data_IF_365311967410
#
_entry.id   IF_365311967410
#
_cell.length_a   1.000
_cell.length_b   1.000
_cell.length_c   1.000
_cell.angle_alpha   90.00
_cell.angle_beta   90.00
_cell.angle_gamma   90.00
#
_symmetry.space_group_name_H-M   'P 1'
#
loop_
_entity.id
_entity.type
_entity.pdbx_description
1 polymer ?
#
# COMPACT_ATOMS: atom_id res chain seq x y z
N UNK A 1 -14.26 2.45 -3.11
CA UNK A 1 -13.55 3.09 -3.18
C UNK A 1 -12.95 4.35 -3.97
N UNK A 2 -13.25 4.21 -5.67
CA UNK A 2 -13.33 5.67 -6.33
C UNK A 2 -14.01 6.80 -6.11
N UNK A 3 -15.03 6.46 -5.86
CA UNK A 3 -15.98 7.56 -5.10
C UNK A 3 -15.83 7.71 -4.03
N UNK A 4 -15.34 6.56 -3.03
CA UNK A 4 -14.49 7.71 -2.08
C UNK A 4 -13.28 8.58 -1.66
N UNK A 5 -12.75 8.65 -2.72
CA UNK A 5 -11.46 9.36 -3.25
C UNK A 5 -11.98 10.48 -3.81
N UNK A 6 -13.36 10.85 -4.67
CA UNK A 6 -13.50 12.16 -5.30
C UNK A 6 -13.93 13.02 -4.27
N UNK A 7 -12.89 14.25 -4.56
CA UNK A 7 -13.35 15.43 -3.86
C UNK A 7 -12.98 15.00 -1.75
N UNK A 8 -12.11 13.98 -1.69
CA UNK A 8 -11.50 14.03 -0.20
C UNK A 8 -10.74 15.23 0.25
N UNK A 9 -10.51 15.59 1.12
CA UNK A 9 -9.14 16.70 1.24
C UNK A 9 -7.98 15.84 1.62
N UNK A 10 -8.05 14.68 2.26
CA UNK A 10 -7.25 14.00 2.85
C UNK A 10 -6.28 12.94 1.45
N UNK A 11 -6.69 12.91 0.27
CA UNK A 11 -6.31 12.14 -0.55
C UNK A 11 -5.04 11.61 -0.79
N UNK A 12 -4.21 12.90 -1.25
CA UNK A 12 -2.66 13.21 -1.22
C UNK A 12 -2.09 12.67 -0.16
N UNK A 13 -2.74 12.69 1.41
CA UNK A 13 -2.17 12.10 2.65
C UNK A 13 -2.14 10.58 2.50
N UNK A 14 -3.54 10.33 2.34
CA UNK A 14 -3.84 8.50 2.01
C UNK A 14 -2.96 8.22 0.82
N UNK A 15 -2.70 8.51 -0.49
CA UNK A 15 -1.93 8.19 -1.29
C UNK A 15 -0.66 7.87 -0.81
N UNK A 16 0.02 8.58 -0.10
CA UNK A 16 1.52 8.85 0.44
C UNK A 16 1.82 8.19 1.56
N UNK A 17 0.65 7.57 2.26
CA UNK A 17 0.87 6.42 3.48
C UNK A 17 0.53 5.06 2.52
N UNK A 18 -0.30 5.32 2.00
CA UNK A 18 -0.51 3.84 0.84
C UNK A 18 1.00 3.24 0.23
N UNK A 19 1.13 3.84 -0.76
CA UNK A 19 2.78 4.08 -1.43
C UNK A 19 3.30 3.06 0.01
N UNK A 20 3.57 3.85 0.80
CA UNK A 20 4.54 2.94 2.30
C UNK A 20 4.09 1.49 2.24
N UNK A 21 2.83 1.17 2.43
CA UNK A 21 2.33 0.31 2.75
C UNK A 21 2.34 -0.80 1.69
N UNK A 22 2.00 -0.30 0.37
CA UNK A 22 2.16 -1.12 -0.64
C UNK A 22 3.73 -1.38 -0.85
N UNK A 23 4.56 -0.73 -0.93
CA UNK A 23 5.87 -0.99 -0.85
C UNK A 23 6.14 -2.10 -0.27
N UNK A 24 5.79 -2.11 0.95
CA UNK A 24 6.49 -3.03 2.40
C UNK A 24 5.94 -4.51 1.58
N UNK A 25 4.22 -4.50 1.58
CA UNK A 25 3.91 -5.52 1.03
C UNK A 25 4.55 -5.97 -0.15
N UNK A 26 4.35 -5.35 -1.42
CA UNK A 26 5.64 -5.90 -2.45
C UNK A 26 6.66 -6.44 -2.27
N UNK A 27 7.57 -5.80 -1.38
CA UNK A 27 8.90 -6.45 -1.06
C UNK A 27 8.45 -7.64 -0.36
N UNK A 28 7.95 -7.82 0.57
CA UNK A 28 7.48 -8.99 1.19
C UNK A 28 6.97 -10.02 0.28
N UNK A 29 5.95 -9.93 -0.76
CA UNK A 29 5.93 -10.83 -1.93
C UNK A 29 6.84 -11.56 -2.49
N UNK A 30 8.40 -10.14 -2.42
CA UNK A 30 9.78 -10.55 -3.17
C UNK A 30 10.16 -11.81 -2.03
N UNK A 31 9.78 -11.99 -0.93
CA UNK A 31 10.56 -12.55 -0.31
C UNK A 31 11.34 -11.98 1.20
N UNK A 32 11.39 -10.56 1.02
CA UNK A 32 11.85 -9.52 1.65
C UNK A 32 10.76 -8.86 2.64
N UNK A 33 11.03 -9.13 3.39
CA UNK A 33 10.07 -8.16 4.79
C UNK A 33 10.78 -7.25 5.22
N UNK A 34 10.03 -6.40 5.06
CA UNK A 34 9.63 -4.76 5.34
C UNK A 34 8.86 -4.57 6.09
N UNK A 35 9.57 -3.47 7.36
CA UNK A 35 8.29 -2.81 8.67
C UNK A 35 7.80 -1.76 7.36
N UNK A 36 7.13 -1.04 7.15
CA UNK A 36 6.70 -0.18 6.85
C UNK A 36 6.42 1.32 7.53
N UNK A 37 6.76 1.22 8.70
CA UNK A 37 6.72 1.98 9.61
C UNK A 37 8.35 2.70 9.76
N UNK A 38 9.44 1.59 9.95
CA UNK A 38 10.60 1.60 9.35
C UNK A 38 11.27 2.76 7.98
N UNK A 39 10.05 2.62 6.74
CA UNK A 39 10.17 3.00 5.69
C UNK A 39 10.10 4.40 6.05
N UNK A 40 8.53 4.51 6.77
CA UNK A 40 7.95 6.16 6.81
C UNK A 40 9.37 6.85 8.09
N UNK A 41 9.52 6.51 8.66
CA UNK A 41 10.75 7.04 9.23
C UNK A 41 12.07 7.30 8.42
N UNK A 42 12.59 6.59 7.57
CA UNK A 42 13.61 6.57 6.56
C UNK A 42 13.13 7.84 5.32
N UNK A 43 11.81 7.99 5.23
CA UNK A 43 11.30 8.95 4.71
C UNK A 43 11.33 10.37 5.06
N UNK A 44 11.20 10.45 6.91
CA UNK A 44 11.31 11.28 7.18
C UNK A 44 12.86 11.86 7.47
N UNK A 45 13.86 11.33 6.91
CA UNK A 45 15.22 11.68 7.12
C UNK A 45 15.49 11.21 8.62
N UNK A 46 14.71 10.04 9.18
CA UNK A 46 15.21 10.18 10.59
C UNK A 46 16.32 8.83 10.59
N UNK A 47 17.43 9.59 11.47
CA UNK A 47 18.80 8.45 11.20
C UNK A 47 17.94 6.97 12.41
N UNK A 48 18.22 5.97 11.20
CA UNK A 48 17.73 4.76 11.58
C UNK A 48 18.90 4.23 12.31
N UNK A 49 19.11 3.06 12.83
CA UNK A 49 20.80 2.54 12.86
C UNK A 49 20.37 1.15 11.21
N UNK A 50 21.47 0.86 11.30
CA UNK A 50 21.69 0.19 10.07
C UNK A 50 21.19 -1.47 10.52
N UNK A 51 20.11 -2.25 9.99
CA UNK A 51 19.85 -3.57 10.44
C UNK A 51 20.16 -4.27 9.16
N UNK A 52 20.39 -5.88 9.66
CA UNK A 52 20.50 -6.91 8.34
C UNK A 52 19.59 -7.17 7.44
N UNK A 53 18.21 -5.82 7.25
CA UNK A 53 17.22 -5.69 6.38
C UNK A 53 17.74 -4.47 5.40
N UNK A 54 18.49 -3.79 5.41
CA UNK A 54 18.86 -2.89 4.64
C UNK A 54 18.60 -2.81 3.47
N UNK A 55 18.83 -4.22 2.73
CA UNK A 55 18.45 -4.30 1.61
C UNK A 55 16.91 -4.56 1.10
N UNK A 56 16.35 -4.99 1.84
CA UNK A 56 15.17 -4.95 1.53
C UNK A 56 14.03 -3.28 1.76
N UNK A 57 14.82 -2.46 2.70
CA UNK A 57 14.33 -1.53 2.83
C UNK A 57 15.00 -0.32 2.06
N UNK A 58 15.81 -0.80 1.05
CA UNK A 58 16.45 -0.10 -0.24
C UNK A 58 15.00 -0.42 -1.43
N UNK A 59 14.79 -1.98 -1.32
CA UNK A 59 13.60 -2.24 -2.71
C UNK A 59 12.76 -1.65 -2.43
N UNK A 60 12.12 -1.94 -0.95
CA UNK A 60 10.97 -0.52 -0.83
C UNK A 60 10.74 0.81 -1.20
N UNK A 61 12.08 1.37 -1.06
CA UNK A 61 12.33 2.81 -1.37
C UNK A 61 12.38 2.90 -2.71
N UNK A 62 12.66 2.02 -3.55
CA UNK A 62 12.75 2.51 -5.34
C UNK A 62 11.61 2.10 -5.47
N UNK A 63 10.61 1.18 -5.26
CA UNK A 63 9.10 0.68 -5.13
C UNK A 63 8.79 1.90 -4.97
N UNK A 64 8.22 2.54 -3.92
CA UNK A 64 7.91 3.77 -3.32
C UNK A 64 8.61 4.65 -4.57
N UNK A 65 9.71 4.87 -5.23
CA UNK A 65 9.60 6.07 -6.22
C UNK A 65 9.39 5.35 -7.43
N UNK A 66 9.39 4.60 -7.83
CA UNK A 66 8.75 4.24 -8.97
C UNK A 66 7.26 4.26 -9.06
N UNK A 67 6.39 4.21 -7.71
CA UNK A 67 5.15 4.68 -7.81
C UNK A 67 4.80 6.13 -8.01
N UNK A 68 5.77 7.23 -6.96
CA UNK A 68 5.71 8.26 -7.51
C UNK A 68 6.02 9.17 -8.90
N UNK A 69 6.97 8.60 -9.50
CA UNK A 69 7.16 8.93 -10.95
C UNK A 69 6.53 8.55 -11.72
N UNK A 70 5.66 7.03 -12.01
CA UNK A 70 4.56 6.66 -12.72
C UNK A 70 3.13 8.06 -12.24
N UNK A 71 2.67 8.73 -11.33
CA UNK A 71 2.51 9.74 -11.36
C UNK A 71 2.36 10.81 -11.40
N UNK A 72 3.80 11.28 -11.76
CA UNK A 72 4.36 12.32 -12.27
C UNK A 72 4.50 12.29 -13.78
N UNK A 73 4.73 11.15 -14.57
CA UNK A 73 4.47 11.18 -16.05
C UNK A 73 3.50 11.43 -17.09
N UNK A 74 2.96 11.96 -15.92
CA UNK A 74 1.26 12.40 -16.62
C UNK A 74 1.22 13.99 -16.75
N UNK A 75 2.42 14.69 -16.44
CA UNK A 75 2.85 16.00 -16.28
C UNK A 75 4.53 16.07 -15.77
N UNK A 76 5.01 15.93 -16.74
CA UNK A 76 6.69 16.26 -16.96
C UNK A 76 7.06 16.68 -16.50
N UNK A 77 8.04 16.90 -15.51
CA UNK A 77 9.27 17.43 -15.20
C UNK A 77 10.12 16.32 -14.30
N UNK A 78 10.92 15.26 -15.40
CA UNK A 78 12.00 14.48 -14.98
C UNK A 78 13.24 15.19 -13.93
N UNK A 79 12.88 15.32 -13.04
CA UNK A 79 14.09 16.03 -11.82
C UNK A 79 15.42 14.99 -12.02
N UNK A 80 16.15 15.84 -11.30
CA UNK A 80 17.82 15.54 -11.18
C UNK A 80 17.90 14.27 -10.52
N UNK A 81 16.89 13.59 -10.12
CA UNK A 81 16.86 12.20 -9.68
C UNK A 81 17.70 10.74 -9.95
N UNK A 82 18.81 10.24 -9.67
CA UNK A 82 19.17 8.88 -10.22
C UNK A 82 18.14 8.25 -10.75
N UNK A 83 18.57 7.66 -11.95
CA UNK A 83 17.70 6.84 -12.65
C UNK A 83 17.49 5.58 -11.94
N UNK A 84 15.85 5.23 -12.09
CA UNK A 84 14.90 4.06 -11.08
C UNK A 84 15.34 2.89 -11.79
N UNK A 85 15.43 1.97 -10.83
CA UNK A 85 16.16 0.34 -11.69
C UNK A 85 14.74 0.08 -12.37
N UNK A 86 15.05 -0.43 -13.88
CA UNK A 86 13.73 -1.05 -14.51
C UNK A 86 13.03 -2.11 -13.61
N UNK A 87 12.09 -2.34 -13.85
CA UNK A 87 11.15 -3.18 -13.30
C UNK A 87 10.66 -3.85 -14.66
N UNK A 88 10.18 -5.34 -14.30
CA UNK A 88 9.49 -5.44 -15.31
C UNK A 88 8.05 -5.07 -14.88
N UNK A 89 7.66 -3.93 -15.22
CA UNK A 89 6.45 -3.23 -14.78
C UNK A 89 5.96 -3.00 -16.18
N UNK A 90 6.22 -2.44 -17.28
CA UNK A 90 6.04 -2.53 -18.18
C UNK A 90 5.30 -3.55 -19.25
N UNK A 91 6.72 -4.45 -19.20
CA UNK A 91 5.89 -5.43 -19.63
C UNK A 91 5.02 -6.26 -18.97
N UNK A 92 4.81 -6.35 -18.15
CA UNK A 92 3.63 -6.53 -17.11
C UNK A 92 2.48 -5.94 -17.85
N UNK A 93 2.70 -4.10 -17.76
CA UNK A 93 1.44 -4.07 -18.47
C UNK A 93 0.99 -4.03 -19.71
N UNK A 94 1.93 -4.22 -20.77
CA UNK A 94 1.77 -4.99 -21.79
C UNK A 94 1.19 -6.20 -21.61
N UNK A 95 1.17 -7.04 -21.31
CA UNK A 95 0.30 -8.46 -21.04
C UNK A 95 -0.72 -8.25 -20.43
N UNK A 96 -0.76 -7.23 -19.90
CA UNK A 96 -2.57 -6.61 -19.14
C UNK A 96 -3.30 -6.09 -20.35
N UNK A 97 -2.53 -5.38 -21.20
CA UNK A 97 -3.27 -4.55 -22.26
C UNK A 97 -3.91 -5.63 -23.39
N UNK A 98 -2.95 -6.92 -23.70
CA UNK A 98 -2.69 -7.88 -24.65
C UNK A 98 -4.22 -8.44 -24.26
N UNK A 99 -4.40 -8.62 -23.02
CA UNK A 99 -5.41 -9.28 -22.94
C UNK A 99 -6.72 -8.98 -22.55
N UNK A 100 -6.80 -7.65 -22.75
CA UNK A 100 -7.82 -7.12 -22.95
C UNK A 100 -8.81 -7.86 -24.30
N UNK A 101 -8.11 -7.51 -25.49
CA UNK A 101 -9.00 -8.56 -26.70
C UNK A 101 -9.47 -9.39 -26.31
N UNK A 102 -8.93 -10.69 -26.18
CA UNK A 102 -9.33 -12.17 -25.49
C UNK A 102 -10.55 -11.92 -24.00
N UNK A 103 -10.83 -10.79 -23.52
CA UNK A 103 -11.40 -10.21 -22.10
C UNK A 103 -12.66 -9.67 -22.88
N UNK A 104 -12.75 -9.25 -24.08
CA UNK A 104 -13.71 -8.71 -24.57
C UNK A 104 -13.97 -7.36 -23.64
N UNK A 105 -13.07 -6.89 -23.49
CA UNK A 105 -12.73 -5.61 -22.99
C UNK A 105 -12.69 -5.64 -21.35
N UNK A 106 -13.13 -6.36 -20.84
CA UNK A 106 -13.53 -7.35 -19.07
C UNK A 106 -11.94 -6.53 -18.44
N UNK A 107 -11.72 -5.39 -18.07
CA UNK A 107 -10.65 -4.86 -17.51
C UNK A 107 -9.95 -6.16 -16.52
N UNK A 108 -10.63 -6.32 -15.40
CA UNK A 108 -10.09 -6.27 -14.00
C UNK A 108 -9.71 -7.95 -14.28
N UNK A 109 -10.20 -8.66 -15.32
CA UNK A 109 -10.56 -10.30 -16.15
C UNK A 109 -8.62 -9.88 -16.79
N UNK A 110 -8.74 -8.88 -17.65
CA UNK A 110 -7.30 -8.99 -18.58
C UNK A 110 -6.11 -8.50 -17.64
N UNK A 111 -6.28 -7.61 -16.75
CA UNK A 111 -5.46 -7.17 -15.37
C UNK A 111 -4.82 -8.85 -14.85
N UNK A 112 -5.89 -9.71 -14.57
CA UNK A 112 -5.52 -10.92 -13.76
C UNK A 112 -4.77 -11.58 -14.92
N UNK A 113 -5.16 -11.84 -15.73
CA UNK A 113 -4.77 -12.72 -17.34
C UNK A 113 -3.28 -12.41 -17.00
N UNK A 114 -2.91 -10.87 -17.49
CA UNK A 114 -1.81 -10.34 -17.90
C UNK A 114 -0.84 -10.46 -16.70
N UNK A 115 -1.35 -10.28 -15.80
CA UNK A 115 -0.57 -10.40 -14.31
C UNK A 115 0.24 -11.83 -14.24
N UNK A 116 -0.93 -13.11 -14.73
CA UNK A 116 -0.51 -14.24 -14.59
C UNK A 116 0.70 -14.51 -15.36
N UNK A 117 0.60 -14.27 -17.08
CA UNK A 117 1.16 -14.62 -18.15
C UNK A 117 2.42 -13.39 -17.99
N UNK A 118 2.72 -12.13 -17.29
CA UNK A 118 3.97 -12.06 -16.91
C UNK A 118 4.68 -13.27 -16.14
N UNK A 119 3.89 -13.54 -15.32
CA UNK A 119 4.89 -14.29 -14.01
C UNK A 119 5.20 -15.51 -14.66
N UNK A 120 4.30 -16.21 -15.44
CA UNK A 120 4.38 -17.67 -16.27
C UNK A 120 5.92 -17.47 -17.34
N UNK A 121 6.18 -16.17 -17.98
CA UNK A 121 6.89 -15.23 -18.43
C UNK A 121 8.33 -15.55 -17.82
N UNK A 122 8.32 -15.81 -16.64
CA UNK A 122 9.49 -15.75 -15.18
C UNK A 122 9.43 -13.98 -15.17
N UNK A 123 8.46 -13.20 -15.51
CA UNK A 123 8.81 -12.09 -15.01
C UNK A 123 8.86 -11.50 -13.28
N UNK A 124 9.49 -10.31 -13.04
CA UNK A 124 9.40 -10.23 -11.49
C UNK A 124 7.81 -10.18 -10.65
N UNK A 125 8.08 -10.39 -9.53
CA UNK A 125 6.56 -10.44 -8.72
C UNK A 125 6.40 -8.81 -8.51
N UNK A 126 7.14 -7.75 -8.75
CA UNK A 126 6.93 -6.18 -8.28
C UNK A 126 6.91 -5.85 -9.56
N UNK A 127 7.18 -5.68 -10.25
CA UNK A 127 7.03 -5.45 -12.04
C UNK A 127 5.14 -6.02 -11.85
N UNK A 128 4.89 -7.02 -11.89
CA UNK A 128 3.54 -7.49 -12.03
C UNK A 128 2.42 -6.10 -10.91
N UNK A 129 2.98 -6.32 -9.76
CA UNK A 129 2.10 -5.78 -8.73
C UNK A 129 2.36 -4.04 -8.83
N UNK A 130 3.24 -3.62 -9.47
CA UNK A 130 3.55 -2.16 -10.21
C UNK A 130 2.59 -2.24 -11.03
N UNK A 131 2.61 -2.78 -12.05
CA UNK A 131 1.57 -2.60 -13.20
C UNK A 131 0.34 -2.60 -12.91
N UNK A 132 -0.11 -3.42 -12.02
CA UNK A 132 -1.94 -3.22 -11.24
C UNK A 132 -2.37 -2.50 -11.46
N UNK A 133 -1.58 -1.01 -10.50
CA UNK A 133 -2.62 0.29 -10.23
C UNK A 133 -2.57 0.92 -11.30
N UNK A 134 -1.51 0.86 -12.01
CA UNK A 134 -1.17 1.74 -13.61
C UNK A 134 -2.09 1.52 -14.52
N UNK A 135 -2.16 0.05 -14.88
CA UNK A 135 -3.47 -0.16 -15.75
C UNK A 135 -4.57 0.18 -15.41
N UNK A 136 -5.25 -0.02 -13.87
CA UNK A 136 -6.40 0.44 -13.83
C UNK A 136 -6.85 1.71 -13.54
N UNK A 137 -5.70 2.29 -13.76
CA UNK A 137 -6.02 3.90 -13.47
C UNK A 137 -6.25 4.69 -15.35
N UNK A 138 -5.23 3.83 -16.48
CA UNK A 138 -5.26 3.92 -17.91
C UNK A 138 -6.58 3.57 -18.08
N UNK A 139 -7.24 2.08 -17.78
CA UNK A 139 -8.66 1.95 -18.27
C UNK A 139 -9.74 2.63 -17.73
N UNK A 140 -9.49 3.81 -16.83
CA UNK A 140 -10.85 4.42 -16.18
C UNK A 140 -11.29 3.73 -14.86
N UNK A 141 -10.65 2.43 -14.84
CA UNK A 141 -11.65 1.90 -13.34
C UNK A 141 -11.02 2.54 -11.94
N UNK A 142 -9.95 3.37 -11.95
CA UNK A 142 -9.99 4.30 -10.85
C UNK A 142 -9.34 5.96 -11.11
N UNK A 143 -9.84 6.88 -10.89
CA UNK A 143 -9.40 8.01 -11.30
C UNK A 143 -7.90 8.84 -11.11
N UNK A 144 -7.03 7.24 -10.88
CA UNK A 144 -5.45 7.77 -10.62
C UNK A 144 -4.91 6.35 -10.38
N UNK A 145 -3.86 5.95 -10.40
CA UNK A 145 -3.02 5.10 -9.77
C UNK A 145 -3.05 4.87 -8.32
N UNK A 146 -3.74 3.90 -7.60
CA UNK A 146 -4.20 3.46 -6.49
C UNK A 146 -3.19 2.42 -5.79
N UNK A 147 -2.52 2.99 -4.91
CA UNK A 147 -0.86 2.07 -4.53
C UNK A 147 -1.38 0.77 -3.55
N UNK A 148 -2.43 0.49 -2.68
CA UNK A 148 -3.24 -0.59 -2.81
C UNK A 148 -3.61 -1.67 -3.75
N UNK A 149 -4.12 -1.04 -5.12
CA UNK A 149 -4.56 -2.25 -5.60
C UNK A 149 -3.35 -2.94 -6.26
N UNK A 150 -2.66 -3.51 -6.06
CA UNK A 150 -1.50 -3.86 -6.53
C UNK A 150 -1.45 -5.27 -6.73
N UNK A 151 -2.60 -6.40 -6.05
CA UNK A 151 -3.08 -7.82 -6.67
C UNK A 151 -1.19 -8.38 -5.60
N UNK A 152 -0.96 -8.03 -4.73
CA UNK A 152 0.04 -8.71 -3.78
C UNK A 152 -0.73 -9.84 -2.97
N UNK A 153 -2.12 -9.49 -2.74
CA UNK A 153 -2.39 -10.36 -2.05
C UNK A 153 -3.09 -11.53 -2.58
N UNK A 154 -3.27 -11.31 -4.28
CA UNK A 154 -3.18 -12.46 -5.17
C UNK A 154 -1.83 -13.80 -4.90
N UNK A 155 -0.90 -12.74 -4.24
CA UNK A 155 0.13 -13.68 -4.32
C UNK A 155 0.06 -14.46 -3.42
N UNK A 156 -0.43 -13.71 -2.14
CA UNK A 156 0.33 -14.58 -1.20
C UNK A 156 -1.13 -15.75 -0.21
N UNK A 157 -2.01 -15.61 -1.48
CA UNK A 157 -3.82 -16.96 -1.31
C UNK A 157 -3.17 -18.03 -1.96
N UNK A 158 -2.25 -17.41 -3.04
CA UNK A 158 -2.17 -18.50 -4.33
C UNK A 158 -0.77 -19.21 -3.57
N UNK A 159 -0.10 -18.49 -2.75
CA UNK A 159 1.24 -19.23 -1.70
C UNK A 159 1.24 -18.99 -0.22
N UNK A 160 -0.06 -19.50 0.79
CA UNK A 160 -0.02 -19.14 1.50
C UNK A 160 1.06 -19.89 2.30
N UNK A 161 2.26 -20.33 1.98
CA UNK A 161 2.65 -20.97 2.98
C UNK A 161 3.81 -20.15 3.28
N UNK A 162 4.42 -19.30 2.29
CA UNK A 162 5.76 -18.38 2.65
C UNK A 162 6.97 -19.04 2.35
N UNK A 163 6.79 -20.32 1.96
CA UNK A 163 8.29 -21.02 2.23
C UNK A 163 9.12 -21.38 1.28
N UNK A 164 9.09 -20.40 0.08
CA UNK A 164 9.94 -20.23 -0.98
C UNK A 164 10.90 -18.57 -0.67
N UNK A 165 11.78 -18.92 -0.06
CA UNK A 165 12.61 -17.62 -0.40
C UNK A 165 13.32 -17.86 -1.78
N UNK A 166 13.51 -16.88 -2.40
CA UNK A 166 13.96 -16.79 -3.75
C UNK A 166 14.03 -17.73 -4.75
N UNK A 167 12.41 -17.60 -5.74
CA UNK A 167 12.66 -18.36 -6.92
C UNK A 167 11.15 -18.73 -7.16
N UNK A 168 10.76 -18.23 -8.59
CA UNK A 168 9.43 -18.32 -8.72
C UNK A 168 9.05 -19.58 -8.57
N UNK A 169 7.87 -19.60 -8.26
CA UNK A 169 7.02 -21.12 -8.54
C UNK A 169 7.78 -22.30 -9.49
N UNK A 170 8.13 -23.48 -9.71
CA UNK A 170 8.51 -23.84 -10.76
C UNK A 170 7.65 -23.58 -12.29
N UNK A 171 7.74 -22.89 -13.22
CA UNK A 171 7.07 -23.13 -14.28
C UNK A 171 6.20 -23.79 -14.64
N UNK A 172 4.84 -23.34 -14.62
CA UNK A 172 3.32 -24.20 -14.82
C UNK A 172 2.67 -24.95 -13.53
N UNK A 173 3.87 -24.55 -12.87
CA UNK A 173 2.31 -24.77 -11.42
C UNK A 173 1.72 -24.24 -10.45
N UNK A 174 1.09 -22.82 -11.28
CA UNK A 174 -0.03 -21.75 -10.53
C UNK A 174 -1.46 -23.22 -10.32
N UNK A 175 -2.05 -22.51 -9.45
CA UNK A 175 -3.72 -22.76 -9.05
C UNK A 175 -3.81 -22.61 -10.61
N UNK A 176 -3.97 -23.09 -11.50
CA UNK A 176 -4.67 -23.07 -12.94
C UNK A 176 -5.55 -23.39 -13.14
N UNK A 177 -6.33 -24.07 -12.12
CA UNK A 177 -8.02 -23.93 -12.32
C UNK A 177 -8.67 -22.63 -11.33
N UNK A 178 -7.91 -22.00 -10.41
CA UNK A 178 -8.58 -20.80 -9.51
C UNK A 178 -7.64 -19.22 -9.49
N UNK A 179 -6.60 -19.25 -10.29
CA UNK A 179 -5.94 -17.85 -10.02
C UNK A 179 -7.10 -16.79 -10.51
N UNK A 180 -7.62 -17.02 -11.34
CA UNK A 180 -8.71 -15.49 -11.45
C UNK A 180 -9.72 -15.51 -10.25
N UNK A 181 -10.18 -16.12 -9.66
CA UNK A 181 -10.67 -15.85 -8.38
C UNK A 181 -9.97 -15.50 -7.37
N UNK A 182 -8.77 -16.15 -7.48
CA UNK A 182 -8.26 -15.76 -6.21
C UNK A 182 -7.43 -14.41 -6.29
N UNK A 183 -7.49 -13.63 -7.73
CA UNK A 183 -6.91 -12.97 -7.96
C UNK A 183 -7.91 -11.27 -7.45
N UNK A 184 -9.22 -11.67 -8.18
CA UNK A 184 -10.46 -10.85 -7.98
C UNK A 184 -10.77 -10.59 -6.40
N UNK A 185 -10.40 -12.30 -5.68
CA UNK A 185 -10.92 -11.83 -4.33
C UNK A 185 -9.81 -11.04 -3.54
N UNK A 186 -8.34 -11.13 -4.24
CA UNK A 186 -7.23 -10.48 -4.14
C UNK A 186 -7.61 -9.28 -3.89
N UNK A 187 -8.04 -8.46 -5.03
CA UNK A 187 -8.46 -7.14 -5.51
C UNK A 187 -9.23 -6.95 -4.83
N UNK A 188 -10.76 -7.42 -4.17
CA UNK A 188 -11.76 -6.95 -3.34
C UNK A 188 -11.61 -6.56 -2.43
N UNK A 189 -10.53 -7.48 -1.64
CA UNK A 189 -10.17 -7.14 -0.16
C UNK A 189 -9.00 -6.42 -0.13
N UNK A 190 -8.65 -5.47 -1.20
CA UNK A 190 -7.16 -4.74 -1.03
C UNK A 190 -8.32 -3.51 -1.46
N UNK A 191 -9.51 -3.35 -2.05
CA UNK A 191 -9.50 -2.12 -2.17
C UNK A 191 -10.57 -1.85 -1.03
N UNK A 192 -11.19 -3.13 -0.05
CA UNK A 192 -11.74 -2.95 1.26
C UNK A 192 -10.90 -2.15 2.27
N UNK A 193 -10.15 -2.73 2.10
CA UNK A 193 -8.72 -2.28 3.20
C UNK A 193 -8.25 -0.86 2.88
N UNK A 194 -8.39 -0.61 1.40
CA UNK A 194 -7.88 0.79 1.15
C UNK A 194 -8.86 1.69 1.39
N UNK A 195 -10.20 1.59 1.18
CA UNK A 195 -11.24 2.36 1.62
C UNK A 195 -11.75 2.42 3.10
N UNK A 196 -11.66 1.30 3.71
CA UNK A 196 -11.58 1.38 5.62
C UNK A 196 -10.37 2.68 6.01
N UNK A 197 -9.35 2.28 5.23
CA UNK A 197 -7.88 3.37 5.53
C UNK A 197 -8.24 4.66 5.32
N UNK A 198 -8.99 4.91 4.13
CA UNK A 198 -9.23 6.15 3.67
C UNK A 198 -9.85 7.30 4.55
N UNK A 199 -11.22 6.09 4.70
CA UNK A 199 -11.93 6.43 5.99
C UNK A 199 -11.63 6.52 7.06
N UNK A 200 -11.12 6.01 7.78
CA UNK A 200 -10.20 5.85 9.07
C UNK A 200 -9.69 7.74 9.00
N UNK A 201 -8.71 7.82 7.89
CA UNK A 201 -7.52 8.83 7.57
C UNK A 201 -8.58 10.13 8.24
N UNK A 202 -9.38 10.02 7.44
CA UNK A 202 -10.15 10.94 7.19
C UNK A 202 -11.56 11.65 8.44
N UNK A 203 -11.73 10.44 9.23
CA UNK A 203 -12.14 10.78 10.55
C UNK A 203 -11.58 11.36 11.42
N UNK A 204 -10.48 10.89 11.41
CA UNK A 204 -8.91 10.80 12.51
C UNK A 204 -8.48 12.76 12.32
N UNK A 205 -8.48 12.81 10.85
CA UNK A 205 -8.13 14.18 10.39
C UNK A 205 -9.04 15.30 10.68
N UNK A 206 -10.12 14.93 10.43
CA UNK A 206 -11.73 15.83 11.16
C UNK A 206 -11.14 16.23 12.39
N UNK A 207 -10.82 15.29 13.13
CA UNK A 207 -10.98 14.99 14.81
C UNK A 207 -9.88 15.86 15.23
N UNK A 208 -8.70 15.30 14.59
CA UNK A 208 -7.56 16.68 14.94
C UNK A 208 -7.46 17.76 14.85
N UNK A 209 -8.47 18.38 13.32
CA UNK A 209 -8.90 20.06 13.30
C UNK A 209 -9.85 20.39 14.11
N UNK A 210 -10.51 19.41 14.63
CA UNK A 210 -11.65 19.92 15.65
C UNK A 210 -11.02 20.34 17.24
N UNK A 211 -9.43 19.51 17.35
CA UNK A 211 -9.20 19.69 18.36
C UNK A 211 -8.10 21.16 18.38
N UNK A 212 -7.70 21.31 17.64
CA UNK A 212 -7.03 22.62 17.30
C UNK A 212 -8.06 23.79 17.34
N UNK A 213 -9.22 23.83 17.29
CA UNK A 213 -10.21 24.88 16.52
C UNK A 213 -10.06 25.91 15.68
N UNK A 214 -10.65 26.89 15.46
CA UNK A 214 -10.98 27.57 13.64
C UNK A 214 -10.59 28.90 14.07
N UNK A 215 -9.61 29.05 14.86
CA UNK A 215 -9.05 30.73 15.04
C UNK A 215 -8.50 31.17 13.78
N UNK A 216 -8.15 32.26 13.19
CA UNK A 216 -7.26 32.67 12.44
C UNK A 216 -5.52 32.62 12.58
N UNK A 217 -5.79 33.02 13.81
CA UNK A 217 -4.07 32.92 14.80
C UNK A 217 -3.49 30.85 14.36
N UNK A 218 -4.60 30.35 14.15
CA UNK A 218 -4.51 28.83 14.46
C UNK A 218 -3.70 28.46 12.73
N UNK A 219 -3.95 29.44 11.94
CA UNK A 219 -3.67 28.39 10.45
C UNK A 219 -2.27 27.52 10.50
N UNK A 220 -1.18 28.17 11.11
CA UNK A 220 -0.01 27.29 10.99
C UNK A 220 0.00 26.06 11.95
N UNK A 221 -0.82 25.88 12.96
CA UNK A 221 -1.03 24.34 13.66
C UNK A 221 -1.82 24.26 12.76
N UNK A 222 -2.81 24.49 11.94
CA UNK A 222 -3.31 23.42 11.02
C UNK A 222 -2.89 23.19 10.36
N UNK A 223 -1.80 23.67 9.27
CA UNK A 223 -1.16 23.39 8.50
C UNK A 223 0.02 22.41 8.90
N UNK A 224 0.15 22.67 9.80
CA UNK A 224 0.79 20.75 11.04
C UNK A 224 0.20 19.66 11.26
N UNK A 225 -1.18 20.15 11.24
CA UNK A 225 -2.03 18.41 11.09
C UNK A 225 -2.10 18.43 10.13
N UNK A 226 -2.13 19.21 8.91
CA UNK A 226 -1.97 18.70 7.20
C UNK A 226 -0.97 18.03 6.80
N UNK A 227 0.30 18.13 7.46
CA UNK A 227 1.86 17.65 7.37
C UNK A 227 1.65 16.34 8.15
N UNK A 228 1.18 16.29 8.86
CA UNK A 228 1.46 15.41 10.50
C UNK A 228 0.28 13.95 9.94
N UNK A 229 -0.57 14.27 9.08
CA UNK A 229 -1.81 14.09 8.29
C UNK A 229 -1.18 12.94 7.03
N UNK A 230 -0.01 13.71 6.20
CA UNK A 230 -0.10 13.38 5.10
C UNK A 230 1.69 12.11 5.63
N UNK A 231 2.49 12.33 6.36
CA UNK A 231 3.60 12.02 6.25
C UNK A 231 3.61 11.02 7.38
N UNK A 232 2.71 10.61 7.99
CA UNK A 232 2.38 9.64 9.55
C UNK A 232 3.75 9.96 10.40
N UNK A 233 5.10 10.04 9.53
CA UNK A 233 6.49 10.78 11.00
C UNK A 233 6.74 12.33 10.59
N UNK A 234 7.29 12.84 11.39
CA UNK A 234 7.64 14.14 11.40
C UNK A 234 8.66 14.66 12.13
N UNK A 235 9.81 14.99 11.84
CA UNK A 235 10.92 15.31 12.61
C UNK A 235 10.68 17.15 12.78
N UNK A 236 11.23 18.01 13.92
CA UNK A 236 10.96 19.75 13.72
C UNK A 236 11.80 19.86 12.63
N UNK A 237 13.15 19.22 11.96
CA UNK A 237 13.60 19.97 10.85
C UNK A 237 12.83 20.19 9.63
N UNK A 238 11.98 19.06 9.63
CA UNK A 238 11.18 18.62 7.94
C UNK A 238 10.19 19.37 8.08
N UNK A 239 9.37 19.57 9.36
CA UNK A 239 8.27 20.25 9.62
C UNK A 239 8.79 21.69 9.35
N UNK A 240 9.57 22.34 9.75
CA UNK A 240 10.45 23.47 9.66
C UNK A 240 10.36 23.95 8.23
N UNK A 241 11.00 22.68 7.59
CA UNK A 241 11.11 22.94 6.24
C UNK A 241 9.57 22.71 4.80
N UNK A 242 9.06 22.26 5.13
CA UNK A 242 7.25 22.14 4.67
C UNK A 242 6.94 23.42 4.81
N UNK A 243 6.81 24.07 6.27
CA UNK A 243 6.08 24.95 6.41
C UNK A 243 6.95 26.51 6.38
N UNK A 244 8.33 26.54 5.60
CA UNK A 244 9.12 27.60 5.47
C UNK A 244 9.43 28.39 6.83
N UNK A 245 9.43 27.89 8.18
CA UNK A 245 9.21 28.52 9.36
C UNK A 245 10.83 27.56 9.99
N UNK A 246 11.05 28.87 11.01
CA UNK A 246 12.08 28.52 11.98
C UNK A 246 12.30 27.16 12.65
N UNK A 247 13.29 26.26 12.99
CA UNK A 247 13.10 25.41 13.36
C UNK A 247 12.27 24.82 15.01
N UNK A 248 12.84 25.75 16.16
CA UNK A 248 12.24 25.96 16.83
C UNK A 248 10.70 26.33 16.63
N UNK A 249 10.31 27.20 16.11
CA UNK A 249 8.55 27.39 15.70
C UNK A 249 8.07 26.23 15.26
N UNK A 250 8.28 25.26 14.66
CA UNK A 250 8.38 24.27 14.23
C UNK A 250 8.12 23.18 15.63
N UNK A 251 9.04 23.05 16.07
CA UNK A 251 9.01 22.14 17.62
C UNK A 251 7.77 22.59 18.70
N UNK A 252 7.87 23.60 18.61
CA UNK A 252 6.69 24.68 19.76
C UNK A 252 5.15 23.95 18.99
N UNK A 253 4.93 23.91 17.93
CA UNK A 253 4.15 23.37 16.94
C UNK A 253 3.52 21.62 17.39
N UNK A 254 5.08 21.09 17.53
CA UNK A 254 4.57 19.87 17.16
C UNK A 254 4.20 19.36 18.71
N UNK A 255 5.15 20.23 20.17
CA UNK A 255 4.53 20.08 21.29
C UNK A 255 2.87 20.14 21.50
N UNK A 256 2.40 21.26 20.86
CA UNK A 256 1.03 22.20 21.11
C UNK A 256 0.74 20.48 20.18
N UNK A 257 0.98 20.04 19.34
CA UNK A 257 0.09 18.87 18.29
C UNK A 257 0.48 17.82 19.55
N UNK A 258 1.27 17.25 20.40
CA UNK A 258 1.38 16.38 21.36
C UNK A 258 0.46 16.43 22.63
N UNK A 259 0.73 17.99 23.10
CA UNK A 259 -0.82 18.00 24.23
C UNK A 259 -2.14 18.18 23.78
N UNK A 260 -2.60 17.94 22.05
CA UNK A 260 -3.84 18.25 21.83
C UNK A 260 -3.55 16.09 21.28
N UNK A 261 -3.16 15.72 21.50
CA UNK A 261 -3.12 14.23 21.47
C UNK A 261 -2.95 13.60 19.42
N UNK A 262 -2.76 14.57 19.22
CA UNK A 262 -2.34 14.51 17.65
C UNK A 262 -1.10 13.92 17.10
N UNK A 263 -0.02 13.80 17.76
CA UNK A 263 1.06 13.35 17.52
C UNK A 263 2.04 12.82 18.77
N UNK A 264 3.00 11.36 18.90
CA UNK A 264 3.33 11.08 20.00
C UNK A 264 5.26 11.40 19.53
N UNK A 265 4.98 11.61 20.34
CA UNK A 265 7.14 11.62 20.53
C UNK A 265 7.50 10.37 21.01
N UNK A 266 8.09 10.28 19.76
CA UNK A 266 8.82 8.48 19.90
C UNK A 266 10.16 8.57 20.77
N UNK A 267 10.83 9.44 20.26
CA UNK A 267 12.30 9.47 20.54
C UNK A 267 12.77 10.51 21.84
N UNK A 268 12.93 9.77 22.70
CA UNK A 268 13.11 10.42 24.56
C UNK A 268 14.59 11.31 24.18
N UNK A 269 15.17 11.37 23.13
CA UNK A 269 16.64 12.17 22.69
C UNK A 269 16.48 13.69 22.32
N UNK A 270 17.17 14.55 22.95
CA UNK A 270 17.34 16.19 22.99
C UNK A 270 17.87 16.32 21.67
N UNK A 271 18.32 15.69 20.92
CA UNK A 271 19.15 16.24 19.39
C UNK A 271 18.41 15.75 18.27
N UNK A 272 17.68 14.98 18.12
CA UNK A 272 16.52 13.92 16.92
C UNK A 272 15.21 13.66 17.44
N UNK A 273 14.30 14.81 17.79
CA UNK A 273 12.91 13.91 17.96
C UNK A 273 12.07 13.99 17.09
N UNK A 274 11.67 13.12 17.32
CA UNK A 274 10.62 12.48 16.23
C UNK A 274 8.76 12.24 16.77
N UNK A 275 8.03 12.71 16.03
CA UNK A 275 6.76 12.90 16.50
C UNK A 275 5.92 11.89 15.36
N UNK A 276 5.18 11.25 15.53
CA UNK A 276 4.33 10.05 15.00
C UNK A 276 3.13 10.63 15.07
N UNK A 277 1.72 10.40 13.85
CA UNK A 277 0.71 10.91 13.98
C UNK A 277 0.08 9.83 15.02
N UNK A 278 -0.57 9.97 16.17
CA UNK A 278 -1.01 9.20 17.48
C UNK A 278 -1.72 7.49 16.45
N UNK A 279 -2.38 7.42 15.16
CA UNK A 279 -2.95 6.53 14.98
C UNK A 279 -1.77 5.69 14.28
N UNK A 280 -0.66 5.79 14.31
CA UNK A 280 0.23 4.95 13.57
C UNK A 280 1.15 4.77 14.77
N UNK A 281 1.10 5.29 15.76
CA UNK A 281 2.07 5.50 17.51
C UNK A 281 1.68 3.69 17.86
N UNK A 282 1.07 2.81 17.62
CA UNK A 282 0.81 2.21 18.27
C UNK A 282 2.12 1.04 17.59
N UNK A 283 1.82 1.08 16.07
CA UNK A 283 2.45 0.05 14.87
C UNK A 283 4.22 0.34 15.03
N UNK A 284 4.51 1.35 15.98
CA UNK A 284 5.62 1.80 16.02
C UNK A 284 6.46 0.82 17.71
N UNK A 285 5.59 0.80 18.22
CA UNK A 285 5.95 0.28 20.06
C UNK A 285 6.30 -1.18 19.25
N UNK A 286 5.83 -2.17 18.50
CA UNK A 286 6.12 -3.41 18.06
C UNK A 286 7.99 -3.32 17.71
N UNK A 287 8.30 -1.92 17.69
CA UNK A 287 9.55 -1.25 17.34
C UNK A 287 10.89 -1.24 18.09
N UNK A 288 9.95 -1.09 19.31
CA UNK A 288 10.69 -1.31 20.83
C UNK A 288 11.63 -2.45 21.06
N UNK A 289 13.02 -2.46 21.50
CA UNK A 289 13.85 -3.58 21.22
C UNK A 289 13.66 -5.04 21.87
N UNK A 290 13.36 -6.20 21.34
CA UNK A 290 13.40 -6.91 22.15
C UNK A 290 14.09 -7.38 23.05
N UNK A 291 13.54 -7.07 24.70
CA UNK A 291 13.90 -7.69 25.64
C UNK A 291 14.78 -8.92 25.59
N UNK A 292 16.13 -8.99 26.53
CA UNK A 292 17.08 -9.85 26.10
C UNK A 292 16.52 -11.36 26.81
N UNK A 293 15.07 -11.67 26.77
CA UNK A 293 14.49 -12.83 27.45
C UNK A 293 13.18 -13.39 26.35
N UNK A 294 14.22 -13.80 25.41
CA UNK A 294 13.77 -15.02 25.29
C UNK A 294 14.42 -16.12 24.31
N UNK A 295 15.10 -16.99 25.25
CA UNK A 295 15.80 -18.22 25.07
C UNK A 295 14.66 -18.85 24.88
N UNK A 296 15.52 -20.08 23.90
CA UNK A 296 15.41 -21.03 23.56
C UNK A 296 13.78 -22.01 23.50
N UNK A 297 13.59 -22.37 22.41
CA UNK A 297 12.27 -22.70 21.96
C UNK A 297 13.03 -23.71 20.85
N UNK A 298 12.91 -25.08 20.92
CA UNK A 298 13.93 -26.12 20.29
C UNK A 298 13.13 -26.61 19.02
N UNK A 299 14.03 -27.40 18.28
CA UNK A 299 13.93 -27.52 16.81
C UNK A 299 13.10 -28.93 16.95
N UNK A 300 12.28 -28.83 15.43
CA UNK A 300 11.25 -29.66 15.43
C UNK A 300 11.66 -31.05 13.96
N UNK A 301 11.91 -32.39 14.13
CA UNK A 301 12.29 -33.27 12.77
C UNK A 301 11.52 -33.39 11.72
N UNK A 302 12.24 -33.14 10.42
CA UNK A 302 11.45 -33.75 9.21
C UNK A 302 10.78 -34.76 9.33
N UNK A 303 9.40 -35.09 8.13
CA UNK A 303 9.19 -36.67 8.03
C UNK A 303 8.49 -36.21 5.90
N UNK A 304 8.64 -37.25 5.49
CA UNK A 304 8.93 -37.31 3.95
C UNK A 304 7.77 -36.86 3.02
N UNK A 305 7.77 -36.65 2.23
CA UNK A 305 7.46 -36.69 0.55
C UNK A 305 6.96 -38.12 -0.06
N UNK A 306 5.55 -38.25 0.05
CA UNK A 306 4.54 -39.12 -1.33
C UNK A 306 4.16 -38.23 -2.42
N UNK A 307 4.58 -39.52 -3.13
CA UNK A 307 4.53 -39.09 -4.57
C UNK A 307 3.21 -39.05 -5.37
N UNK A 308 3.32 -38.10 -6.68
CA UNK A 308 2.43 -37.99 -7.89
C UNK A 308 1.71 -39.40 -8.41
N UNK A 309 0.66 -39.39 -9.21
CA UNK A 309 0.77 -39.38 -10.48
C UNK A 309 0.10 -38.36 -11.22
N UNK A 310 0.30 -38.31 -12.85
CA UNK A 310 0.11 -37.33 -13.92
C UNK A 310 -1.22 -37.90 -14.71
N UNK A 311 -1.21 -37.21 -16.08
CA UNK A 311 -2.70 -36.01 -16.09
C UNK A 311 -3.30 -36.28 -16.87
N UNK A 312 -4.13 -35.29 -17.65
CA UNK A 312 -5.18 -35.22 -18.50
C UNK A 312 -6.49 -35.00 -17.70
N UNK A 313 -7.42 -34.09 -17.96
CA UNK A 313 -8.90 -33.92 -18.80
C UNK A 313 -8.81 -32.28 -18.30
N UNK A 314 -9.18 -31.98 -19.98
CA UNK A 314 -9.78 -30.81 -20.44
C UNK A 314 -11.20 -30.45 -19.19
N UNK A 315 -11.47 -29.38 -18.37
CA UNK A 315 -12.14 -28.78 -17.56
C UNK A 315 -12.98 -28.03 -18.33
N UNK A 316 -14.19 -27.71 -18.74
CA UNK A 316 -15.43 -26.68 -18.63
C UNK A 316 -14.88 -25.61 -17.87
N UNK A 317 -15.56 -24.48 -18.08
CA UNK A 317 -15.77 -23.23 -16.89
C UNK A 317 -16.23 -23.66 -15.48
N UNK A 318 -16.19 -23.14 -14.69
CA UNK A 318 -16.15 -23.75 -13.02
C UNK A 318 -17.44 -22.93 -13.32
N UNK A 319 -18.97 -23.54 -12.07
CA UNK A 319 -19.82 -23.10 -11.81
C UNK A 319 -19.15 -22.19 -10.66
N UNK A 320 -20.03 -21.66 -10.77
CA UNK A 320 -19.71 -20.10 -9.35
C UNK A 320 -18.91 -18.85 -9.73
N UNK A 321 -18.90 -18.91 -11.15
CA UNK A 321 -18.41 -17.21 -11.43
C UNK A 321 -19.78 -16.11 -11.45
N UNK A 322 -21.09 -16.81 -11.73
CA UNK A 322 -22.31 -15.95 -11.09
C UNK A 322 -22.40 -15.94 -10.00
N UNK A 323 -22.53 -16.33 -9.25
CA UNK A 323 -22.45 -16.68 -7.83
C UNK A 323 -21.36 -15.68 -7.29
N UNK A 324 -20.44 -14.83 -7.75
CA UNK A 324 -19.55 -14.42 -7.04
C UNK A 324 -20.09 -12.77 -7.40
N UNK A 325 -19.96 -12.63 -8.76
CA UNK A 325 -20.86 -11.30 -9.37
C UNK A 325 -21.99 -11.24 -8.61
N UNK A 326 -23.15 -12.17 -8.41
CA UNK A 326 -24.41 -11.85 -7.60
C UNK A 326 -23.97 -11.11 -6.53
N UNK A 327 -22.99 -11.73 -5.52
CA UNK A 327 -22.34 -11.70 -4.42
C UNK A 327 -22.14 -9.67 -3.76
N UNK A 328 -20.98 -9.26 -5.55
CA UNK A 328 -20.48 -8.41 -5.76
C UNK A 328 -21.97 -7.18 -5.83
N UNK A 329 -22.80 -7.89 -6.52
CA UNK A 329 -23.89 -7.09 -6.75
C UNK A 329 -24.96 -6.92 -5.48
N UNK A 330 -24.62 -7.35 -4.80
CA UNK A 330 -25.52 -7.50 -3.80
C UNK A 330 -25.16 -6.87 -2.25
N UNK A 331 -23.57 -6.63 -2.43
CA UNK A 331 -22.84 -6.01 -1.66
C UNK A 331 -22.99 -4.07 -2.21
N UNK A 332 -23.02 -3.72 -3.43
CA UNK A 332 -23.06 -2.83 -3.95
C UNK A 332 -24.86 -2.26 -3.67
N UNK A 333 -25.86 -3.14 -3.95
CA UNK A 333 -27.23 -2.78 -3.52
C UNK A 333 -27.49 -2.63 -2.13
N UNK A 334 -26.57 -3.02 -1.31
CA UNK A 334 -26.39 -2.43 0.58
C UNK A 334 -26.08 -1.70 0.68
N UNK A 335 -25.42 -0.71 -0.25
CA UNK A 335 -24.67 0.85 0.08
C UNK A 335 -25.43 1.79 -0.76
N UNK A 336 -26.46 1.68 -1.62
CA UNK A 336 -26.97 2.24 -2.45
C UNK A 336 -27.89 3.33 -1.40
N UNK A 337 -28.70 2.33 -0.09
CA UNK A 337 -28.74 3.36 1.02
C UNK A 337 -27.98 4.29 1.29
N UNK A 338 -27.32 3.80 1.56
CA UNK A 338 -25.47 4.57 2.51
C UNK A 338 -25.35 5.90 1.55
N UNK A 339 -25.35 5.51 0.21
CA UNK A 339 -24.82 6.70 -1.02
C UNK A 339 -26.12 7.68 -1.12
N UNK A 340 -27.10 7.25 -1.02
CA UNK A 340 -28.16 8.34 -1.52
C UNK A 340 -28.35 9.41 -0.30
N UNK A 341 -27.71 8.90 0.98
CA UNK A 341 -27.78 9.78 2.16
C UNK A 341 -26.49 10.72 1.57
N UNK A 342 -25.88 10.43 1.18
CA UNK A 342 -24.23 11.50 0.57
C UNK A 342 -25.45 12.62 -0.49
N UNK A 343 -25.26 12.15 -1.42
CA UNK A 343 -26.16 13.06 -2.77
C UNK A 343 -27.29 14.16 -2.27
N UNK A 344 -27.79 14.05 -0.84
CA UNK A 344 -28.85 15.17 -0.70
C UNK A 344 -28.51 16.14 0.58
N UNK A 345 -27.15 16.30 0.31
CA UNK A 345 -26.80 17.62 1.40
C UNK A 345 -26.04 18.57 0.62
N UNK A 346 -26.68 18.81 -0.66
CA UNK A 346 -26.58 19.70 -1.32
C UNK A 346 -27.97 20.65 -2.34
N UNK A 347 -28.32 21.07 -1.37
CA UNK A 347 -29.27 22.16 -2.13
C UNK A 347 -29.60 23.53 -1.36
#
# INVERSE_FOLDING_TARGET
>A
MAQAMAGTPVLAAWLHRSRAEAAASIADAQGRRVDPNRLRTLLARVPARASRDWGATMLALDLMRQMLADDADDGGAAGDAPPLVPTGADDAMARMEAALEPTKGAVLIACGLGFLAHLEAGGDRGGACLAVSRFLAVRGMTPLPVPCLNGVEAIRRADPSGTRPGGGWPSGNWPSGNWLVTFLDGMARQAEEGEESLIALLHRWRGWRRRVGDRRSDARIRRAVDAVAAEGVMSPARLAARLRCATSAATDLLEELQRLEIAVEITRRRTHRVFVAEDLASMLGEVAPRSAAAETVGAIPAAPLAMLPEPDRWVEPAEGVDDALANLERILKRQDPLLARYGRTGG
#
